data_IF_612086873924
#
_entry.id   IF_612086873924
#
_cell.length_a   1.000
_cell.length_b   1.000
_cell.length_c   1.000
_cell.angle_alpha   90.00
_cell.angle_beta   90.00
_cell.angle_gamma   90.00
#
_symmetry.space_group_name_H-M   'P 1'
#
loop_
_entity.id
_entity.type
_entity.pdbx_description
1 polymer ?
#
# COMPACT_ATOMS: atom_id res chain seq x y z
N UNK A 1 22.79 -3.67 0.99
CA UNK A 1 21.55 -4.65 1.65
C UNK A 1 19.89 -3.68 1.63
N UNK A 2 19.31 -4.04 1.15
CA UNK A 2 17.90 -2.99 0.85
C UNK A 2 17.14 -3.51 2.42
N UNK A 3 17.10 -2.33 2.93
CA UNK A 3 16.09 -2.31 3.97
C UNK A 3 14.70 -2.63 3.06
N UNK A 4 13.89 -3.22 3.20
CA UNK A 4 12.48 -3.24 2.78
C UNK A 4 11.34 -2.67 3.67
N UNK A 5 12.12 -1.50 4.47
CA UNK A 5 11.11 -0.55 5.35
C UNK A 5 12.19 -1.24 6.94
N UNK A 6 11.32 -0.60 7.87
CA UNK A 6 11.89 -0.40 9.19
C UNK A 6 11.23 -1.52 9.62
N UNK A 7 12.25 -2.81 10.11
CA UNK A 7 11.76 -4.13 10.72
C UNK A 7 11.28 -5.26 9.70
N UNK A 8 11.81 -4.88 8.19
CA UNK A 8 11.41 -6.16 7.84
C UNK A 8 12.54 -6.48 7.47
N UNK A 9 13.10 -8.37 7.77
CA UNK A 9 14.03 -9.19 8.21
C UNK A 9 14.48 -9.32 6.52
N UNK A 10 15.59 -8.72 5.71
CA UNK A 10 16.50 -9.48 4.91
C UNK A 10 16.31 -10.69 4.47
N UNK A 11 16.44 -11.43 4.08
CA UNK A 11 16.34 -12.69 4.03
C UNK A 11 16.12 -13.13 1.78
N UNK A 12 16.55 -13.55 0.97
CA UNK A 12 16.50 -13.57 0.05
C UNK A 12 15.49 -14.92 -0.26
N UNK A 13 15.33 -16.13 1.01
CA UNK A 13 15.02 -16.82 0.32
C UNK A 13 13.45 -16.80 0.67
N UNK A 14 12.80 -15.51 1.17
CA UNK A 14 11.23 -15.65 2.03
C UNK A 14 10.64 -14.94 0.83
N UNK A 15 9.42 -15.67 0.41
CA UNK A 15 8.37 -14.77 -0.61
C UNK A 15 7.15 -14.04 0.43
N UNK A 16 6.73 -13.13 -0.17
CA UNK A 16 6.05 -12.57 0.95
C UNK A 16 4.31 -12.53 -0.25
N UNK A 17 3.66 -12.47 0.04
CA UNK A 17 2.11 -12.52 -0.52
C UNK A 17 1.18 -11.39 -0.08
N UNK A 18 0.61 -10.66 -1.20
CA UNK A 18 -0.06 -9.73 -0.89
C UNK A 18 -1.75 -10.03 -0.52
N UNK A 19 -2.54 -10.26 0.90
CA UNK A 19 -3.23 -10.52 1.13
C UNK A 19 -4.13 -9.37 1.82
N UNK A 20 -5.59 -9.81 1.27
CA UNK A 20 -6.34 -8.85 1.64
C UNK A 20 -6.68 -8.67 3.11
N UNK A 21 -7.14 -7.61 3.60
CA UNK A 21 -7.32 -7.83 5.10
C UNK A 21 -8.29 -8.40 6.20
N UNK A 22 -9.40 -8.41 5.34
CA UNK A 22 -10.61 -9.06 5.69
C UNK A 22 -10.84 -10.15 5.88
N UNK A 23 -10.02 -11.58 5.05
CA UNK A 23 -9.65 -12.54 5.12
C UNK A 23 -8.28 -13.17 6.06
N UNK A 24 -7.55 -11.91 7.15
CA UNK A 24 -6.43 -12.24 7.88
C UNK A 24 -6.96 -13.06 8.67
N UNK A 25 -6.27 -13.65 10.07
CA UNK A 25 -6.69 -14.14 11.15
C UNK A 25 -6.85 -12.82 11.97
N UNK A 26 -7.64 -12.72 13.00
CA UNK A 26 -7.78 -11.77 13.99
C UNK A 26 -6.44 -11.65 14.91
N UNK A 27 -5.64 -12.19 15.49
CA UNK A 27 -3.97 -11.62 15.58
C UNK A 27 -3.08 -11.35 14.89
N UNK A 28 -3.09 -11.55 13.50
CA UNK A 28 -2.75 -10.81 12.61
C UNK A 28 -3.27 -9.37 12.27
N UNK A 29 -4.56 -8.99 12.53
CA UNK A 29 -4.89 -8.07 12.26
C UNK A 29 -4.61 -7.00 13.22
N UNK A 30 -4.78 -7.33 14.73
CA UNK A 30 -4.59 -6.93 15.69
C UNK A 30 -2.72 -6.47 15.60
N UNK A 31 -2.02 -7.17 15.44
CA UNK A 31 -0.51 -7.09 15.37
C UNK A 31 -0.26 -5.79 14.34
N UNK A 32 -0.83 -5.93 13.20
CA UNK A 32 -0.96 -4.70 11.96
C UNK A 32 -1.45 -3.57 13.02
N UNK A 33 -2.37 -3.28 13.70
CA UNK A 33 -2.90 -2.15 14.28
C UNK A 33 -2.33 -2.25 15.36
N UNK A 34 -1.49 -2.58 16.36
CA UNK A 34 -0.40 -2.40 17.63
C UNK A 34 0.58 -1.64 16.95
N UNK A 35 1.08 -2.20 15.56
CA UNK A 35 2.34 -1.62 14.91
C UNK A 35 2.04 -0.24 14.64
N UNK A 36 0.53 0.35 13.90
CA UNK A 36 0.36 1.26 13.61
C UNK A 36 0.29 2.18 14.94
N UNK A 37 -0.46 1.40 15.85
CA UNK A 37 -0.21 2.37 17.29
C UNK A 37 0.74 2.81 17.75
N UNK A 38 1.78 2.30 17.66
CA UNK A 38 3.37 2.55 18.16
C UNK A 38 4.00 3.46 17.14
N UNK A 39 3.64 3.40 15.74
CA UNK A 39 4.85 4.58 14.81
C UNK A 39 3.91 5.85 14.87
N UNK A 40 2.61 5.81 14.83
CA UNK A 40 1.84 7.07 15.29
C UNK A 40 2.04 7.62 16.63
N UNK A 41 2.56 7.05 17.84
CA UNK A 41 2.65 7.43 18.89
C UNK A 41 1.77 7.57 19.91
N UNK A 42 0.42 6.84 19.44
CA UNK A 42 -0.23 7.13 20.51
C UNK A 42 0.14 6.27 21.77
N UNK A 43 0.66 5.76 21.88
CA UNK A 43 1.55 5.28 23.07
C UNK A 43 2.84 5.02 22.98
N UNK A 44 3.36 4.53 23.83
CA UNK A 44 4.84 4.68 23.77
C UNK A 44 5.27 3.18 24.45
N UNK A 45 4.82 2.48 24.87
CA UNK A 45 4.68 1.22 25.11
C UNK A 45 3.80 -0.44 24.35
N UNK A 46 4.61 -0.94 24.24
CA UNK A 46 3.97 -2.23 23.57
C UNK A 46 3.04 -2.93 24.35
N UNK A 47 3.15 -2.68 25.53
CA UNK A 47 2.06 -3.28 26.77
C UNK A 47 0.87 -2.51 26.83
N UNK A 48 1.06 -1.39 26.75
CA UNK A 48 -0.05 -0.30 26.05
C UNK A 48 -1.09 -0.85 24.50
N UNK A 49 -0.09 -0.94 23.52
CA UNK A 49 -0.59 -0.78 22.40
C UNK A 49 -1.42 -2.51 22.11
N UNK A 50 -0.81 -3.08 23.18
CA UNK A 50 -0.88 -4.71 22.82
C UNK A 50 -2.51 -4.24 24.07
N UNK A 51 -2.97 -4.18 25.00
CA UNK A 51 -3.69 -3.67 25.82
C UNK A 51 -5.14 -3.11 24.95
N UNK A 52 -4.34 -2.34 24.11
CA UNK A 52 -5.64 -1.38 23.44
C UNK A 52 -6.03 -2.44 22.85
N UNK A 53 -5.24 -3.13 22.02
CA UNK A 53 -6.03 -4.10 21.13
C UNK A 53 -6.59 -5.37 21.57
N UNK A 54 -6.56 -6.05 22.34
CA UNK A 54 -6.94 -7.02 23.13
C UNK A 54 -6.02 -8.27 22.49
N UNK A 55 -5.29 -7.95 22.64
CA UNK A 55 -3.93 -8.82 21.92
C UNK A 55 -2.87 -8.90 23.04
N UNK A 56 -2.40 -10.63 23.29
CA UNK A 56 -1.57 -11.15 23.95
C UNK A 56 -0.16 -10.63 23.70
N UNK A 57 0.79 -10.25 24.42
CA UNK A 57 2.05 -10.21 24.20
C UNK A 57 2.91 -10.95 23.31
N UNK A 58 2.64 -12.41 24.04
CA UNK A 58 3.14 -13.66 23.04
C UNK A 58 2.69 -13.96 21.37
N UNK A 59 1.59 -13.27 21.13
CA UNK A 59 0.90 -13.45 20.44
C UNK A 59 1.38 -12.14 19.48
N UNK A 60 1.35 -10.79 19.77
CA UNK A 60 2.01 -9.71 19.31
C UNK A 60 3.53 -10.18 19.07
N UNK A 61 4.65 -10.80 19.85
CA UNK A 61 5.71 -11.29 19.40
C UNK A 61 6.16 -12.28 18.12
N UNK A 62 5.04 -12.85 18.32
CA UNK A 62 5.02 -14.19 17.31
C UNK A 62 5.40 -13.80 15.99
N UNK A 63 4.10 -12.13 15.94
CA UNK A 63 3.91 -12.17 14.74
C UNK A 63 4.69 -11.20 14.19
N UNK A 64 4.75 -9.77 14.97
CA UNK A 64 5.57 -9.04 14.70
C UNK A 64 6.11 -8.58 13.78
N UNK A 65 7.66 -9.44 13.69
CA UNK A 65 8.35 -9.37 12.43
C UNK A 65 8.29 -9.92 11.28
N UNK A 66 6.92 -10.48 11.12
CA UNK A 66 6.54 -11.05 9.66
C UNK A 66 5.09 -10.65 8.89
N UNK A 67 4.52 -9.22 9.58
CA UNK A 67 3.54 -8.73 9.60
C UNK A 67 3.94 -7.24 9.17
N UNK A 68 3.62 -6.85 8.46
CA UNK A 68 3.98 -5.21 8.20
C UNK A 68 2.75 -4.50 7.21
N UNK A 69 2.47 -3.32 7.34
CA UNK A 69 1.61 -2.54 6.34
C UNK A 69 2.59 -2.49 5.28
N UNK A 70 1.40 -2.42 4.10
CA UNK A 70 1.70 -2.50 2.89
C UNK A 70 2.62 -1.38 2.45
N UNK A 71 2.54 -0.09 2.89
CA UNK A 71 3.24 1.27 2.54
C UNK A 71 5.02 1.43 3.12
N UNK A 72 4.71 0.32 4.42
CA UNK A 72 6.13 0.45 4.86
C UNK A 72 7.10 -0.51 3.90
N UNK A 73 6.55 -1.27 3.34
CA UNK A 73 7.55 -2.50 2.38
C UNK A 73 7.86 -1.55 1.24
N UNK A 74 6.69 -0.63 0.55
CA UNK A 74 6.89 -0.29 -0.49
C UNK A 74 7.81 1.30 -0.16
N UNK A 75 7.62 1.54 1.12
CA UNK A 75 8.33 3.06 1.37
C UNK A 75 10.07 3.13 0.73
N UNK A 76 10.45 3.88 -0.42
CA UNK A 76 11.00 4.28 -0.87
C UNK A 76 11.28 3.12 -2.35
N UNK A 77 10.34 2.07 -2.60
CA UNK A 77 9.88 1.85 -4.12
C UNK A 77 9.36 2.27 -4.66
N UNK A 78 9.20 1.38 -5.62
CA UNK A 78 8.87 2.12 -7.27
C UNK A 78 7.74 0.81 -7.64
N UNK A 79 6.31 1.23 -7.13
CA UNK A 79 5.18 0.36 -7.73
C UNK A 79 4.32 0.84 -8.47
N UNK A 80 4.12 -0.20 -9.23
CA UNK A 80 3.59 -0.24 -10.82
C UNK A 80 2.04 -0.62 -10.65
N UNK A 81 0.87 0.43 -11.17
CA UNK A 81 -0.28 0.08 -10.98
C UNK A 81 -0.99 0.03 -11.78
N UNK A 82 -2.04 -0.92 -12.20
CA UNK A 82 -2.93 -0.95 -13.31
C UNK A 82 -4.43 -0.26 -13.05
N UNK A 83 -4.93 0.87 -13.76
CA UNK A 83 -5.76 1.16 -13.35
C UNK A 83 -6.83 1.38 -14.69
N UNK A 84 -7.97 0.94 -14.48
CA UNK A 84 -9.24 0.95 -15.02
C UNK A 84 -9.94 2.63 -15.26
N UNK A 85 -9.60 2.97 -16.29
CA UNK A 85 -10.43 4.18 -16.77
C UNK A 85 -11.50 4.30 -17.76
N UNK A 86 -12.45 4.84 -17.71
CA UNK A 86 -13.15 5.15 -18.86
C UNK A 86 -12.51 5.88 -19.89
N UNK A 87 -12.63 5.91 -21.04
CA UNK A 87 -12.18 6.57 -21.87
C UNK A 87 -12.90 7.83 -22.12
N UNK A 88 -12.45 8.51 -21.70
CA UNK A 88 -13.21 10.06 -21.55
C UNK A 88 -12.06 11.16 -21.64
N UNK A 89 -11.96 11.84 -22.34
CA UNK A 89 -11.34 13.14 -21.98
C UNK A 89 -11.15 13.81 -20.55
N UNK A 90 -9.94 14.37 -20.27
CA UNK A 90 -9.62 14.21 -18.59
C UNK A 90 -9.92 12.98 -17.56
N UNK A 91 -9.82 12.31 -17.67
CA UNK A 91 -9.99 11.05 -16.58
C UNK A 91 -8.54 10.48 -16.69
N UNK A 92 -7.31 10.33 -17.17
CA UNK A 92 -6.25 10.09 -17.14
C UNK A 92 -5.66 11.14 -16.72
N UNK A 93 -5.85 12.16 -16.88
CA UNK A 93 -5.27 13.92 -16.36
C UNK A 93 -5.63 13.44 -14.83
N UNK A 94 -6.81 13.25 -14.45
CA UNK A 94 -7.81 13.01 -13.00
C UNK A 94 -7.06 12.12 -12.42
N UNK A 95 -6.60 11.27 -12.84
CA UNK A 95 -5.57 10.09 -11.86
C UNK A 95 -4.35 10.83 -11.51
N UNK A 96 -3.50 11.49 -12.61
CA UNK A 96 -2.06 11.38 -12.80
C UNK A 96 -1.82 12.81 -11.51
N UNK A 97 -3.02 13.67 -11.68
CA UNK A 97 -3.38 14.77 -10.58
C UNK A 97 -3.25 14.41 -8.99
N UNK A 98 -3.59 13.14 -9.22
CA UNK A 98 -4.41 12.82 -7.97
C UNK A 98 -2.62 11.96 -7.09
N UNK A 99 -2.08 11.44 -8.12
CA UNK A 99 -0.85 10.56 -7.90
C UNK A 99 0.36 12.10 -7.76
N UNK A 100 -0.18 13.11 -8.32
CA UNK A 100 0.99 14.16 -8.17
C UNK A 100 1.04 14.81 -6.86
N UNK A 101 -0.62 15.39 -6.85
CA UNK A 101 -1.34 15.28 -4.94
C UNK A 101 -0.16 15.25 -3.69
N UNK A 102 -0.72 13.88 -4.08
CA UNK A 102 -0.23 13.24 -2.73
C UNK A 102 1.51 12.55 -2.87
N UNK A 103 2.39 13.39 -3.79
CA UNK A 103 3.54 13.54 -3.89
C UNK A 103 4.27 12.11 -4.57
N UNK A 104 3.29 11.34 -5.11
CA UNK A 104 3.77 10.34 -6.19
C UNK A 104 4.63 11.12 -7.35
N UNK A 105 5.67 10.44 -7.49
CA UNK A 105 6.54 10.48 -8.78
C UNK A 105 6.01 9.92 -9.50
N UNK A 106 5.60 9.82 -10.83
CA UNK A 106 5.53 9.01 -12.02
C UNK A 106 6.64 9.15 -12.89
N UNK A 107 7.01 7.37 -12.78
CA UNK A 107 8.36 7.01 -13.90
C UNK A 107 7.73 7.27 -15.04
N UNK A 108 6.89 5.86 -15.47
CA UNK A 108 6.69 5.63 -16.50
C UNK A 108 4.73 5.70 -16.73
N UNK A 109 3.87 5.83 -18.37
CA UNK A 109 2.46 6.04 -18.51
C UNK A 109 2.94 4.77 -19.38
N UNK A 110 1.51 3.89 -19.10
CA UNK A 110 1.67 3.11 -20.73
C UNK A 110 0.00 2.93 -20.52
N UNK A 111 -0.71 3.60 -21.78
CA UNK A 111 -2.05 3.35 -21.77
C UNK A 111 -2.24 2.52 -23.14
N UNK A 112 -3.18 1.50 -22.45
CA UNK A 112 -3.34 0.14 -23.68
C UNK A 112 -4.26 1.01 -24.50
N UNK A 113 -4.75 0.16 -25.64
CA UNK A 113 -5.67 0.87 -26.88
C UNK A 113 -7.19 0.68 -26.41
N UNK A 114 -7.83 1.36 -26.26
CA UNK A 114 -9.21 1.47 -25.09
C UNK A 114 -9.96 0.30 -26.22
N UNK A 115 -11.21 -0.67 -25.09
CA UNK A 115 -11.60 -1.76 -25.71
C UNK A 115 -12.72 -1.39 -24.95
N UNK A 116 -14.55 -1.51 -25.66
CA UNK A 116 -15.54 -1.42 -24.66
C UNK A 116 -15.91 0.12 -23.76
N UNK A 117 -15.46 0.65 -24.35
CA UNK A 117 -15.27 2.15 -23.74
C UNK A 117 -14.04 2.37 -22.39
N UNK A 118 -13.33 1.90 -22.23
CA UNK A 118 -12.51 1.56 -21.30
C UNK A 118 -11.00 1.53 -21.45
N UNK A 119 -10.31 1.80 -20.65
CA UNK A 119 -8.72 1.96 -21.13
C UNK A 119 -8.23 1.50 -20.03
N UNK A 120 -7.05 0.40 -20.03
CA UNK A 120 -6.39 0.16 -19.05
C UNK A 120 -4.52 1.17 -18.97
N UNK A 121 -4.52 1.49 -17.54
CA UNK A 121 -3.63 2.53 -17.56
C UNK A 121 -2.58 1.87 -16.99
N UNK A 122 -1.29 1.95 -17.04
CA UNK A 122 -0.16 1.36 -16.27
C UNK A 122 0.68 2.52 -15.97
N UNK A 123 0.68 2.57 -14.42
CA UNK A 123 1.47 3.61 -14.15
C UNK A 123 2.86 3.09 -13.03
N UNK A 124 4.12 3.54 -12.99
CA UNK A 124 5.06 3.33 -11.98
C UNK A 124 5.35 4.90 -11.91
N UNK A 125 5.19 4.42 -10.01
CA UNK A 125 5.22 5.67 -9.21
C UNK A 125 6.45 5.13 -8.07
N UNK A 126 7.34 6.38 -8.11
CA UNK A 126 8.51 6.17 -7.15
C UNK A 126 7.35 7.03 -5.39
N UNK A 127 7.94 6.18 -4.55
CA UNK A 127 6.91 6.58 -3.47
C UNK A 127 7.54 6.64 -2.16
N UNK A 128 8.83 7.55 -2.86
CA UNK A 128 10.20 7.72 -1.58
C UNK A 128 8.89 9.07 -0.67
N UNK A 129 8.72 9.56 -1.41
CA UNK A 129 8.83 11.35 -1.11
C UNK A 129 6.87 11.64 -0.94
N UNK A 130 6.34 10.20 -0.93
CA UNK A 130 4.80 10.25 -0.89
C UNK A 130 4.01 10.69 0.38
N UNK A 131 3.16 11.62 0.68
CA UNK A 131 2.87 12.24 1.70
C UNK A 131 1.72 11.11 2.41
N UNK A 132 1.25 9.61 2.25
CA UNK A 132 0.34 8.75 2.21
C UNK A 132 0.72 7.35 1.84
N UNK A 133 0.10 6.31 3.04
CA UNK A 133 0.82 4.81 2.35
C UNK A 133 0.08 5.15 0.70
N UNK A 134 0.85 3.99 0.29
CA UNK A 134 -0.09 3.37 -1.38
C UNK A 134 -0.89 3.10 -1.30
N UNK A 135 -1.64 2.28 -0.02
CA UNK A 135 -2.84 1.39 -0.20
C UNK A 135 -4.14 2.73 0.26
N UNK A 136 -4.00 3.91 0.82
CA UNK A 136 -4.90 5.33 0.99
C UNK A 136 -4.55 5.81 -0.11
N UNK A 137 -3.45 5.93 -1.12
CA UNK A 137 -3.47 6.58 -2.74
C UNK A 137 -4.48 5.55 -3.39
N UNK A 138 -4.42 4.52 -3.42
CA UNK A 138 -5.32 3.25 -3.92
C UNK A 138 -6.75 3.75 -3.88
N UNK A 139 -7.06 3.69 -2.67
CA UNK A 139 -8.69 3.83 -2.07
C UNK A 139 -8.77 5.78 -2.90
N UNK A 140 -8.03 6.50 -2.57
CA UNK A 140 -8.26 7.58 -3.27
C UNK A 140 -8.63 7.80 -4.59
N UNK A 141 -7.55 7.22 -5.61
CA UNK A 141 -7.99 6.89 -6.97
C UNK A 141 -9.13 6.14 -7.46
N UNK A 142 -9.43 5.02 -6.38
CA UNK A 142 -10.74 4.12 -6.31
C UNK A 142 -12.16 5.13 -6.57
N UNK A 143 -12.28 6.46 -5.72
CA UNK A 143 -12.90 6.95 -5.38
C UNK A 143 -13.24 8.13 -6.38
N UNK A 144 -12.39 8.17 -7.40
CA UNK A 144 -12.30 8.87 -8.67
C UNK A 144 -13.80 8.01 -9.82
N UNK A 145 -14.95 9.19 -9.99
CA UNK A 145 -15.27 8.69 -10.63
C UNK A 145 -15.36 8.20 -12.30
N UNK A 146 -14.16 8.31 -12.60
CA UNK A 146 -13.44 8.04 -14.01
C UNK A 146 -12.96 7.13 -13.99
N UNK A 147 -12.50 6.26 -12.51
CA UNK A 147 -12.11 4.78 -12.58
C UNK A 147 -12.99 3.77 -11.96
N UNK A 148 -12.93 2.70 -12.56
CA UNK A 148 -13.00 1.43 -12.24
C UNK A 148 -12.91 0.78 -11.57
N UNK A 149 -11.73 0.36 -11.46
CA UNK A 149 -10.26 -0.50 -10.87
C UNK A 149 -9.56 -0.19 -11.23
N UNK A 150 -8.70 -0.35 -9.71
CA UNK A 150 -7.07 -0.46 -9.48
C UNK A 150 -6.48 -1.25 -8.70
N UNK A 151 -5.48 -2.03 -9.71
CA UNK A 151 -4.19 -3.03 -8.88
C UNK A 151 -3.10 -3.05 -8.84
N UNK A 152 -2.31 -3.52 -8.07
CA UNK A 152 -0.74 -3.60 -8.00
C UNK A 152 -0.27 -4.77 -8.82
N UNK A 153 0.37 -4.28 -9.93
CA UNK A 153 0.57 -5.47 -10.76
C UNK A 153 2.17 -5.39 -10.54
N UNK A 154 2.92 -4.72 -9.70
CA UNK A 154 4.50 -4.82 -9.68
C UNK A 154 4.67 -4.15 -8.46
N UNK A 155 6.32 -4.26 -7.79
CA UNK A 155 6.85 -3.14 -7.42
C UNK A 155 8.29 -3.87 -7.35
N UNK A 156 9.14 -2.58 -7.11
CA UNK A 156 10.89 -2.92 -6.76
C UNK A 156 11.41 -2.26 -6.01
#
# INVERSE_FOLDING_TARGET
>A
SSDLGAGVKEDSNHKFYLVREDILPEAIKKTIKVKEILKHHQTRTINEAVRMMDLSRSAYYKYKDYVFPFYDVTQGKIVTLSVMIFDRPGELSQVLNTVAANNGSILTINQGIPLQGMADVSLSIETKDMTVPVDELIKTLEKLSGVSKVDIIGQA
#
